data_IF_648416562504
#
_entry.id   IF_648416562504
#
_cell.length_a   1.000
_cell.length_b   1.000
_cell.length_c   1.000
_cell.angle_alpha   90.00
_cell.angle_beta   90.00
_cell.angle_gamma   90.00
#
_symmetry.space_group_name_H-M   'P 1'
#
loop_
_entity.id
_entity.type
_entity.pdbx_description
1 polymer ?
#
# COMPACT_ATOMS: atom_id res chain seq x y z
N UNK A 1 8.38 12.15 -14.19
CA UNK A 1 7.27 11.67 -13.46
C UNK A 1 7.42 11.06 -12.16
N UNK A 2 7.17 11.88 -11.25
CA UNK A 2 7.57 11.60 -9.53
C UNK A 2 6.40 10.88 -8.84
N UNK A 3 6.84 10.29 -7.64
CA UNK A 3 5.59 9.53 -7.14
C UNK A 3 4.96 10.55 -6.50
N UNK A 4 5.58 12.02 -6.22
CA UNK A 4 4.25 13.03 -6.29
C UNK A 4 3.37 13.12 -6.58
N UNK A 5 3.08 12.78 -8.32
CA UNK A 5 1.83 12.67 -9.22
C UNK A 5 0.99 11.60 -8.45
N UNK A 6 1.44 10.46 -8.45
CA UNK A 6 1.00 9.28 -8.08
C UNK A 6 -0.01 9.51 -6.43
N UNK A 7 0.59 10.61 -5.59
CA UNK A 7 -0.16 11.18 -4.38
C UNK A 7 -1.30 11.87 -4.74
N UNK A 8 -1.02 12.58 -5.65
CA UNK A 8 -2.44 13.43 -6.09
C UNK A 8 -3.74 12.90 -6.31
N UNK A 9 -3.30 11.46 -7.16
CA UNK A 9 -4.86 10.73 -8.03
C UNK A 9 -5.26 10.25 -7.05
N UNK A 10 -4.51 9.48 -6.07
CA UNK A 10 -5.08 8.58 -4.85
C UNK A 10 -5.72 8.99 -4.07
N UNK A 11 -5.79 10.45 -3.97
CA UNK A 11 -6.78 10.91 -3.17
C UNK A 11 -8.48 9.83 -2.70
N UNK A 12 -8.80 9.64 -1.74
CA UNK A 12 -9.54 8.71 -1.85
C UNK A 12 -11.13 9.28 -0.69
N UNK A 13 -10.57 11.01 -0.33
CA UNK A 13 -11.52 11.64 0.18
C UNK A 13 -11.81 11.17 1.97
N UNK A 14 -10.89 9.82 2.23
CA UNK A 14 -11.46 9.38 3.77
C UNK A 14 -9.70 9.75 4.16
N UNK A 15 -9.37 10.22 5.19
CA UNK A 15 -8.26 11.17 5.88
C UNK A 15 -7.33 10.02 6.33
N UNK A 16 -7.94 8.85 7.09
CA UNK A 16 -7.29 7.51 7.50
C UNK A 16 -6.59 7.17 6.48
N UNK A 17 -7.13 6.49 5.52
CA UNK A 17 -6.50 5.96 4.58
C UNK A 17 -5.56 6.43 3.69
N UNK A 18 -6.17 8.35 3.66
CA UNK A 18 -5.13 8.88 3.01
C UNK A 18 -3.73 9.21 3.11
N UNK A 19 -4.39 9.51 4.83
CA UNK A 19 -2.65 9.75 5.21
C UNK A 19 -1.72 8.44 5.41
N UNK A 20 -2.20 7.50 5.28
CA UNK A 20 -1.05 5.74 5.69
C UNK A 20 -0.97 6.21 4.05
N UNK A 21 -1.98 6.39 2.46
CA UNK A 21 -1.30 6.52 1.33
C UNK A 21 0.05 7.08 1.16
N UNK A 22 0.03 8.75 1.63
CA UNK A 22 0.88 9.65 1.55
C UNK A 22 1.94 9.03 2.41
N UNK A 23 2.22 8.30 3.17
CA UNK A 23 3.34 7.96 4.44
C UNK A 23 4.17 6.81 3.37
N UNK A 24 3.21 5.85 2.77
CA UNK A 24 3.23 4.90 2.02
C UNK A 24 4.46 5.23 0.74
N UNK A 25 3.97 6.10 0.21
CA UNK A 25 4.59 7.23 -1.07
C UNK A 25 5.87 7.78 -0.67
N UNK A 26 5.83 8.00 0.67
CA UNK A 26 7.14 8.93 1.03
C UNK A 26 8.05 8.03 1.10
N UNK A 27 7.54 6.10 1.79
CA UNK A 27 8.58 5.21 2.09
C UNK A 27 8.96 5.00 0.45
N UNK A 28 8.56 4.75 -0.46
CA UNK A 28 8.96 4.26 -2.14
C UNK A 28 10.02 5.62 -2.29
N UNK A 29 9.61 6.79 -2.20
CA UNK A 29 10.61 7.58 -2.56
C UNK A 29 11.93 7.51 -1.87
N UNK A 30 11.86 7.04 -0.22
CA UNK A 30 13.34 7.06 0.25
C UNK A 30 13.52 5.62 0.21
N UNK A 31 12.81 4.98 -0.20
CA UNK A 31 13.68 3.95 -0.90
C UNK A 31 14.65 3.61 -2.60
N UNK A 32 13.92 4.46 -3.51
CA UNK A 32 14.05 4.59 -4.27
C UNK A 32 15.35 5.53 -4.36
N UNK A 33 16.00 6.23 -3.54
CA UNK A 33 17.06 7.03 -3.45
C UNK A 33 18.53 6.51 -2.39
N UNK A 34 17.43 5.36 -2.02
CA UNK A 34 18.38 4.92 -0.45
C UNK A 34 19.89 4.49 -1.20
N UNK A 35 20.63 4.26 -0.25
CA UNK A 35 22.28 3.54 -1.00
C UNK A 35 21.68 1.32 -0.44
N UNK A 36 22.23 0.85 -1.36
CA UNK A 36 22.53 -0.35 -1.11
C UNK A 36 22.32 -1.02 -0.04
N UNK A 37 23.40 -0.52 0.86
CA UNK A 37 23.23 -0.66 2.66
C UNK A 37 22.19 -0.32 3.18
N UNK A 38 21.50 0.58 3.06
CA UNK A 38 20.06 1.45 3.33
C UNK A 38 19.02 0.65 2.98
N UNK A 39 18.77 -0.02 2.08
CA UNK A 39 17.93 -0.17 1.37
C UNK A 39 16.88 -1.38 1.77
N UNK A 40 17.49 -2.54 2.82
CA UNK A 40 16.98 -3.78 3.09
C UNK A 40 16.25 -3.27 4.43
N UNK A 41 16.93 -1.93 5.25
CA UNK A 41 16.15 -1.65 6.71
C UNK A 41 14.92 -0.50 5.87
N UNK A 42 14.85 -0.19 4.84
CA UNK A 42 14.17 0.10 4.67
C UNK A 42 12.92 -0.12 3.89
N UNK A 43 13.31 -1.50 3.37
CA UNK A 43 12.46 -2.23 2.72
C UNK A 43 11.46 -3.10 3.96
N UNK A 44 12.20 -3.21 5.18
CA UNK A 44 11.43 -3.61 5.88
C UNK A 44 10.19 -2.79 6.48
N UNK A 45 10.94 -1.29 6.99
CA UNK A 45 10.26 -0.32 7.16
C UNK A 45 8.71 -0.20 6.08
N UNK A 46 8.81 -0.54 4.96
CA UNK A 46 7.68 -0.59 4.34
C UNK A 46 6.74 -1.83 3.45
N UNK A 47 7.68 -2.71 4.26
CA UNK A 47 6.79 -3.77 4.08
C UNK A 47 5.76 -3.78 5.93
N UNK A 48 6.50 -3.32 7.03
CA UNK A 48 5.76 -3.20 7.84
C UNK A 48 4.59 -1.91 8.01
N UNK A 49 4.89 -0.62 7.69
CA UNK A 49 3.64 0.12 7.26
C UNK A 49 2.61 -0.72 6.30
N UNK A 50 3.21 -1.45 5.61
CA UNK A 50 1.91 -1.87 4.22
C UNK A 50 0.83 -2.63 4.88
N UNK A 51 1.52 -3.65 6.30
CA UNK A 51 1.15 -4.80 6.94
C UNK A 51 -0.27 -3.90 7.91
N UNK A 52 0.27 -2.72 8.66
CA UNK A 52 -0.26 -2.06 9.57
C UNK A 52 -1.58 -1.47 8.50
N UNK A 53 -1.43 -0.83 7.77
CA UNK A 53 -2.14 -0.48 6.64
C UNK A 53 -3.17 -1.28 6.21
N UNK A 54 -2.52 -2.67 5.66
CA UNK A 54 -3.99 -3.73 5.47
C UNK A 54 -4.99 -4.23 6.66
N UNK A 55 -4.46 -3.69 7.91
CA UNK A 55 -4.89 -4.31 9.30
C UNK A 55 -6.02 -2.94 9.59
N UNK A 56 -5.39 -1.46 9.32
CA UNK A 56 -6.37 -0.51 9.72
C UNK A 56 -7.61 -0.93 8.68
N UNK A 57 -7.57 -1.12 7.05
CA UNK A 57 -8.31 -1.70 6.43
C UNK A 57 -9.42 -2.33 6.63
N UNK A 58 -8.89 -3.62 6.99
CA UNK A 58 -9.37 -4.70 7.31
C UNK A 58 -10.76 -4.18 8.19
N UNK A 59 -10.09 -3.70 9.38
CA UNK A 59 -10.62 -3.07 10.56
C UNK A 59 -12.07 -2.73 10.21
N UNK A 60 -11.64 -1.76 9.20
CA UNK A 60 -12.91 -0.67 8.63
C UNK A 60 -14.24 -1.38 8.08
N UNK A 61 -13.38 -2.22 7.20
CA UNK A 61 -13.88 -3.33 6.40
C UNK A 61 -15.13 -4.11 7.46
N UNK A 62 -14.72 -4.55 8.42
CA UNK A 62 -15.70 -5.59 9.23
C UNK A 62 -16.71 -4.20 9.46
N UNK A 63 -15.92 -3.03 10.47
CA UNK A 63 -16.85 -2.26 11.18
C UNK A 63 -18.09 -1.88 10.06
N UNK A 64 -17.98 -1.52 9.02
CA UNK A 64 -18.76 -0.50 8.10
C UNK A 64 -19.26 -2.07 7.63
N UNK A 65 -19.47 -2.80 8.00
CA UNK A 65 -19.70 -4.43 6.77
C UNK A 65 -19.43 -4.49 5.43
N UNK A 66 -18.52 -4.08 4.88
CA UNK A 66 -18.17 -3.83 3.11
C UNK A 66 -18.31 -5.06 2.66
N UNK A 67 -19.28 -4.85 1.38
CA UNK A 67 -19.59 -6.39 0.67
C UNK A 67 -18.47 -6.70 0.05
N UNK A 68 -17.50 -5.97 0.05
CA UNK A 68 -16.60 -6.95 -1.21
C UNK A 68 -15.33 -6.86 -0.18
N UNK A 69 -15.58 -7.50 1.33
CA UNK A 69 -14.16 -7.04 1.90
C UNK A 69 -13.52 -8.53 1.83
N UNK A 70 -14.08 -9.82 1.10
CA UNK A 70 -13.47 -10.54 0.57
C UNK A 70 -12.31 -10.83 -0.55
N UNK A 71 -13.07 -10.28 -1.31
CA UNK A 71 -11.81 -9.83 -2.45
C UNK A 71 -10.51 -8.63 -2.17
N UNK A 72 -11.19 -7.79 -1.76
CA UNK A 72 -10.10 -6.83 -1.17
C UNK A 72 -8.96 -7.41 -0.04
N UNK A 73 -9.57 -8.04 1.59
CA UNK A 73 -8.41 -9.07 2.13
C UNK A 73 -7.21 -9.72 0.90
N UNK A 74 -8.42 -10.34 -0.12
CA UNK A 74 -7.88 -11.17 -0.94
C UNK A 74 -6.41 -11.08 -1.91
N UNK A 75 -6.59 -9.74 -2.44
CA UNK A 75 -5.73 -8.68 -3.00
C UNK A 75 -4.48 -8.05 -1.97
N UNK A 76 -4.36 -7.72 -0.77
CA UNK A 76 -3.92 -7.70 0.27
C UNK A 76 -3.00 -9.09 0.34
N UNK A 77 -3.50 -9.91 0.70
CA UNK A 77 -2.93 -11.32 1.18
C UNK A 77 -1.74 -11.02 -0.57
N UNK A 78 -1.70 -11.17 -1.70
CA UNK A 78 -1.63 -11.68 -2.83
C UNK A 78 -0.16 -10.61 -2.41
N UNK A 79 -0.52 -8.71 -2.50
CA UNK A 79 0.67 -8.33 -2.49
C UNK A 79 1.73 -8.56 -1.35
N UNK A 80 1.04 -8.86 -0.57
CA UNK A 80 1.99 -9.68 1.00
C UNK A 80 2.79 -10.51 0.48
N UNK A 81 2.67 -11.48 -0.26
CA UNK A 81 3.00 -12.74 -0.82
C UNK A 81 4.48 -12.20 -1.17
N UNK A 82 4.11 -11.11 -2.80
CA UNK A 82 5.28 -10.76 -3.13
C UNK A 82 5.88 -9.75 -2.31
N UNK A 83 5.87 -8.85 -1.60
CA UNK A 83 6.55 -8.53 -0.55
C UNK A 83 7.55 -9.49 0.35
N UNK A 84 7.26 -10.74 0.48
CA UNK A 84 7.72 -11.58 1.52
C UNK A 84 8.60 -12.33 0.41
N UNK A 85 8.14 -12.59 -0.84
CA UNK A 85 9.08 -13.30 -1.75
C UNK A 85 10.66 -12.35 -2.09
N UNK A 86 10.26 -11.07 -2.18
CA UNK A 86 11.51 -9.82 -2.69
C UNK A 86 12.35 -9.75 -1.35
N UNK A 87 11.34 -9.95 0.25
CA UNK A 87 12.15 -9.66 1.09
C UNK A 87 13.23 -10.67 1.49
N UNK A 88 13.12 -11.50 1.17
CA UNK A 88 13.83 -12.93 1.53
C UNK A 88 15.34 -12.51 0.67
N UNK A 89 15.17 -12.33 -0.75
CA UNK A 89 15.57 -11.84 -1.52
C UNK A 89 17.12 -10.51 -0.84
N UNK A 90 16.20 -9.31 -0.53
CA UNK A 90 16.57 -8.47 -0.43
C UNK A 90 17.62 -8.88 1.22
N UNK A 91 17.07 -9.16 1.78
CA UNK A 91 18.10 -9.62 3.33
C UNK A 91 18.85 -10.54 2.97
N UNK A 92 19.18 -11.19 1.67
CA UNK A 92 20.32 -12.14 1.07
C UNK A 92 21.17 -11.23 0.75
N UNK A 93 20.78 -9.95 0.31
CA UNK A 93 21.63 -9.00 -0.41
C UNK A 93 21.61 -8.98 -1.82
N UNK A 94 20.77 -9.68 -2.20
CA UNK A 94 19.77 -9.40 -3.39
C UNK A 94 19.52 -8.37 -3.91
N UNK A 95 19.73 -7.14 -3.87
CA UNK A 95 19.11 -5.22 -3.52
C UNK A 95 18.39 -5.42 -5.20
N UNK A 96 18.97 -5.83 -6.79
CA UNK A 96 18.48 -5.44 -7.46
C UNK A 96 16.91 -5.95 -7.69
N UNK A 97 16.19 -6.95 -7.05
CA UNK A 97 14.98 -7.88 -7.20
C UNK A 97 14.15 -6.76 -6.70
N UNK A 98 14.69 -6.70 -5.27
CA UNK A 98 13.48 -5.54 -4.54
C UNK A 98 13.62 -4.37 -5.20
N UNK A 99 14.24 -3.67 -5.75
CA UNK A 99 14.63 -2.31 -6.17
C UNK A 99 13.43 -2.65 -7.44
N UNK A 100 13.93 -3.27 -8.44
CA UNK A 100 12.88 -3.39 -9.78
C UNK A 100 11.27 -3.68 -8.80
N UNK A 101 11.12 -4.66 -7.82
CA UNK A 101 10.00 -4.60 -7.38
C UNK A 101 9.01 -3.40 -6.59
N UNK A 102 9.99 -2.69 -5.90
CA UNK A 102 9.37 -1.03 -6.03
C UNK A 102 9.44 0.10 -7.24
N UNK A 103 10.40 -0.36 -8.11
CA UNK A 103 9.95 0.79 -8.91
C UNK A 103 8.96 0.51 -9.95
N UNK A 104 8.78 -0.82 -10.37
CA UNK A 104 8.17 -0.99 -11.97
C UNK A 104 6.56 -1.98 -11.37
N UNK A 105 6.57 -2.63 -10.26
CA UNK A 105 5.68 -3.38 -9.66
C UNK A 105 5.01 -2.97 -9.43
N UNK A 106 5.05 -2.26 -7.81
CA UNK A 106 4.62 -1.97 -6.65
C UNK A 106 3.66 -0.72 -6.65
N UNK A 107 4.10 0.38 -7.57
CA UNK A 107 3.48 1.47 -7.66
C UNK A 107 2.42 1.42 -8.59
N UNK A 108 2.34 0.53 -9.70
CA UNK A 108 1.91 0.56 -10.45
C UNK A 108 0.68 -0.41 -10.20
N UNK A 109 0.88 -1.52 -9.49
CA UNK A 109 -0.16 -2.13 -8.63
C UNK A 109 -1.15 -0.89 -7.56
N UNK A 110 -0.39 0.14 -6.93
CA UNK A 110 -0.89 0.59 -5.50
C UNK A 110 -1.90 1.78 -6.46
N UNK A 111 -1.56 2.19 -7.62
CA UNK A 111 -2.18 3.20 -8.02
C UNK A 111 -4.03 2.92 -8.85
N UNK A 112 -3.83 1.57 -8.68
CA UNK A 112 -4.88 0.71 -9.55
C UNK A 112 -5.84 0.40 -8.68
N UNK A 113 -5.04 -0.26 -7.49
CA UNK A 113 -5.70 -0.66 -6.33
C UNK A 113 -6.51 0.54 -5.30
N UNK A 114 -5.79 2.01 -5.40
CA UNK A 114 -6.62 2.97 -4.76
C UNK A 114 -7.85 3.18 -5.42
N UNK A 115 -7.42 3.34 -6.76
CA UNK A 115 -8.80 3.82 -7.64
C UNK A 115 -9.83 2.76 -7.58
N UNK A 116 -9.80 1.57 -7.43
CA UNK A 116 -10.57 0.85 -7.37
C UNK A 116 -11.18 0.17 -6.60
N UNK A 117 -10.79 -0.09 -5.54
CA UNK A 117 -11.15 -0.81 -4.26
C UNK A 117 -10.80 0.03 -3.07
N UNK A 118 -9.79 0.54 -2.84
CA UNK A 118 -9.77 1.68 -1.80
C UNK A 118 -10.68 2.86 -1.83
N UNK A 119 -11.06 3.28 -2.82
CA UNK A 119 -11.74 4.06 -3.86
C UNK A 119 -13.37 3.57 -2.86
N UNK A 120 -13.60 2.37 -3.49
CA UNK A 120 -15.13 1.62 -3.01
C UNK A 120 -15.35 1.68 -1.73
N UNK A 121 -14.28 1.33 -0.45
CA UNK A 121 -14.76 1.46 0.35
C UNK A 121 -14.39 2.66 1.17
N UNK A 122 -13.96 3.27 0.94
CA UNK A 122 -14.11 4.91 1.42
C UNK A 122 -15.33 5.36 1.16
N UNK A 123 -15.87 5.08 0.33
CA UNK A 123 -17.10 5.40 -0.32
C UNK A 123 -18.38 5.06 0.24
N UNK A 124 -17.79 3.35 0.21
CA UNK A 124 -19.22 3.16 1.45
C UNK A 124 -18.81 3.41 2.77
N UNK A 125 -17.65 3.72 3.79
CA UNK A 125 -17.77 4.25 4.65
C UNK A 125 -18.30 5.60 4.76
N UNK A 126 -18.25 6.24 3.78
CA UNK A 126 -18.97 8.05 3.40
C UNK A 126 -20.32 7.42 3.63
N UNK A 127 -20.70 6.76 2.61
CA UNK A 127 -22.25 6.72 2.95
C UNK A 127 -23.22 6.01 4.52
N UNK A 128 -22.15 5.43 4.96
CA UNK A 128 -22.79 4.63 5.90
C UNK A 128 -23.12 5.67 7.28
N UNK A 129 -21.96 6.81 7.33
CA UNK A 129 -21.79 8.24 7.76
C UNK A 129 -22.99 8.92 7.56
N UNK A 130 -23.14 8.84 6.16
CA UNK A 130 -24.94 9.72 6.04
C UNK A 130 -25.84 9.33 6.42
N UNK A 131 -25.90 8.14 6.21
CA UNK A 131 -27.04 7.37 6.70
C UNK A 131 -27.57 7.53 8.01
N UNK A 132 -27.34 8.34 8.88
CA UNK A 132 -27.64 8.40 10.12
C UNK A 132 -28.39 9.94 9.91
#
# INVERSE_FOLDING_TARGET
MGLTETAQVISVGYPPIDQDHAEFISLLDKLDRASDAEFPALYQVLYQHTQQHFELEQLLMKQSAFPAETEHNGEHQRVLGEFKQFKTRVDKGLITFGRAFIKDRLPAWFVLHVATMDSALAAHIKQGNTSL
#
